data_IF_898486552307
#
_entry.id   IF_898486552307
#
_cell.length_a   1.000
_cell.length_b   1.000
_cell.length_c   1.000
_cell.angle_alpha   90.00
_cell.angle_beta   90.00
_cell.angle_gamma   90.00
#
_symmetry.space_group_name_H-M   'P 1'
#
loop_
_entity.id
_entity.type
_entity.pdbx_description
1 polymer ?
#
# COMPACT_ATOMS: atom_id res chain seq x y z
N UNK A 1 -43.46 0.03 48.77
CA UNK A 1 -42.66 -0.93 47.72
C UNK A 1 -41.94 0.33 47.43
N UNK A 2 -40.49 -0.56 47.40
CA UNK A 2 -39.16 0.80 47.35
C UNK A 2 -38.83 0.88 45.84
N UNK A 3 -38.70 1.36 45.13
CA UNK A 3 -38.46 1.64 43.50
C UNK A 3 -36.96 1.05 43.60
N UNK A 4 -36.91 0.19 42.49
CA UNK A 4 -35.69 -0.15 42.12
C UNK A 4 -34.85 0.98 41.84
N UNK A 5 -33.82 1.60 41.67
CA UNK A 5 -33.23 2.25 40.58
C UNK A 5 -32.22 1.00 40.05
N UNK A 6 -32.33 0.99 38.95
CA UNK A 6 -30.95 0.51 37.70
C UNK A 6 -30.03 1.28 37.48
N UNK A 7 -29.02 0.67 37.58
CA UNK A 7 -27.34 1.33 37.51
C UNK A 7 -27.89 2.08 36.07
N UNK A 8 -27.39 3.09 35.87
CA UNK A 8 -27.18 4.21 35.06
C UNK A 8 -26.36 3.51 33.98
N UNK A 9 -26.66 2.98 32.33
CA UNK A 9 -25.69 2.73 31.78
C UNK A 9 -24.81 3.17 31.93
N UNK A 10 -23.00 2.95 31.32
CA UNK A 10 -22.27 3.76 31.26
C UNK A 10 -22.75 4.22 29.79
N UNK A 11 -22.33 5.53 29.58
CA UNK A 11 -22.05 6.33 28.46
C UNK A 11 -21.55 6.08 27.46
N UNK A 12 -21.79 5.92 26.30
CA UNK A 12 -20.99 5.49 25.18
C UNK A 12 -19.52 6.43 25.00
N UNK A 13 -18.56 5.57 25.35
CA UNK A 13 -17.21 6.09 25.42
C UNK A 13 -16.76 6.74 23.53
N UNK A 14 -17.09 7.83 24.17
CA UNK A 14 -16.70 8.76 22.98
C UNK A 14 -15.39 8.56 22.45
N UNK A 15 -15.01 7.64 21.32
CA UNK A 15 -13.80 7.07 20.54
C UNK A 15 -12.93 8.57 20.37
N UNK A 16 -11.85 8.61 20.79
CA UNK A 16 -10.69 9.55 20.59
C UNK A 16 -11.34 9.91 19.15
N UNK A 17 -11.15 11.21 18.77
CA UNK A 17 -10.93 11.70 17.44
C UNK A 17 -10.28 10.89 16.91
N UNK A 18 -10.09 10.41 15.73
CA UNK A 18 -9.08 10.15 15.12
C UNK A 18 -8.26 11.01 14.08
N UNK A 19 -6.71 11.03 14.50
CA UNK A 19 -5.94 11.53 13.81
C UNK A 19 -6.04 11.49 13.12
N UNK A 20 -6.24 12.25 11.32
CA UNK A 20 -6.03 12.00 10.44
C UNK A 20 -5.04 12.80 9.51
N UNK A 21 -3.97 13.18 10.40
CA UNK A 21 -2.72 14.07 10.54
C UNK A 21 -2.15 12.77 9.42
N UNK A 22 -1.10 13.19 7.96
CA UNK A 22 -0.62 11.94 7.34
C UNK A 22 0.63 11.85 8.05
N UNK A 23 1.32 10.43 8.26
CA UNK A 23 2.65 9.98 8.41
C UNK A 23 3.64 11.12 8.34
N UNK A 24 5.00 11.33 8.95
CA UNK A 24 5.96 11.85 8.13
C UNK A 24 6.51 10.99 6.46
N UNK A 25 6.85 12.05 5.64
CA UNK A 25 7.20 11.03 4.47
C UNK A 25 8.50 10.30 4.59
N UNK A 26 9.44 10.59 5.39
CA UNK A 26 10.56 9.58 5.99
C UNK A 26 9.85 8.16 6.89
N UNK A 27 8.90 8.24 7.34
CA UNK A 27 8.30 7.35 8.08
C UNK A 27 7.43 6.50 6.68
N UNK A 28 6.70 7.19 5.71
CA UNK A 28 6.21 6.57 5.07
C UNK A 28 6.78 5.41 4.10
N UNK A 29 8.14 6.44 3.50
CA UNK A 29 9.39 5.67 2.71
C UNK A 29 9.62 4.94 3.14
N UNK A 30 10.11 4.38 4.52
CA UNK A 30 10.66 3.63 5.46
C UNK A 30 9.39 2.18 5.51
N UNK A 31 8.33 2.62 5.42
CA UNK A 31 7.48 1.88 5.11
C UNK A 31 6.90 0.80 4.11
N UNK A 32 7.17 1.54 3.20
CA UNK A 32 7.14 1.29 1.63
C UNK A 32 8.61 0.47 1.30
N UNK A 33 9.84 0.82 1.54
CA UNK A 33 11.01 0.03 1.58
C UNK A 33 10.90 -1.05 2.38
N UNK A 34 10.20 -1.55 3.65
CA UNK A 34 9.71 -2.09 4.21
C UNK A 34 8.87 -3.84 3.60
N UNK A 35 8.11 -3.16 3.01
CA UNK A 35 6.92 -3.71 2.48
C UNK A 35 7.59 -4.43 1.18
N UNK A 36 8.29 -3.62 0.75
CA UNK A 36 9.20 -3.88 -0.56
C UNK A 36 10.61 -5.29 -0.04
N UNK A 37 10.81 -5.61 0.73
CA UNK A 37 11.50 -6.47 1.16
C UNK A 37 10.38 -7.58 1.86
N UNK A 38 9.70 -7.04 2.09
CA UNK A 38 8.56 -8.32 2.17
C UNK A 38 7.97 -8.84 0.96
N UNK A 39 7.72 -8.22 -0.20
CA UNK A 39 7.17 -8.48 -1.44
C UNK A 39 8.45 -9.28 -1.83
N UNK A 40 9.50 -9.13 -1.85
CA UNK A 40 10.58 -10.16 -2.09
C UNK A 40 10.11 -11.42 -2.14
N UNK A 41 10.24 -11.25 -0.60
CA UNK A 41 9.43 -13.14 -0.29
C UNK A 41 8.34 -13.50 -0.67
N UNK A 42 7.39 -13.04 -1.12
CA UNK A 42 6.18 -13.84 -1.92
C UNK A 42 6.27 -13.34 -3.72
N UNK A 43 7.34 -12.78 -4.31
CA UNK A 43 8.05 -12.92 -5.86
C UNK A 43 9.11 -14.10 -4.97
N UNK A 44 9.63 -14.47 -4.51
CA UNK A 44 10.20 -15.96 -4.40
C UNK A 44 9.22 -16.51 -4.47
N UNK A 45 8.50 -16.81 -3.65
CA UNK A 45 7.09 -17.99 -3.18
C UNK A 45 6.45 -18.51 -4.51
N UNK A 46 6.16 -17.56 -5.37
CA UNK A 46 4.87 -16.72 -5.92
C UNK A 46 5.38 -17.35 -7.63
N UNK A 47 6.79 -16.81 -7.62
CA UNK A 47 7.62 -17.26 -9.02
C UNK A 47 7.92 -18.92 -8.67
N UNK A 48 8.32 -19.53 -7.88
CA UNK A 48 8.71 -20.78 -7.87
C UNK A 48 7.84 -21.95 -8.22
N UNK A 49 6.48 -21.30 -7.50
CA UNK A 49 5.10 -21.69 -7.90
C UNK A 49 4.61 -21.80 -9.26
N UNK A 50 4.56 -20.59 -9.75
CA UNK A 50 4.43 -20.51 -11.16
C UNK A 50 5.55 -20.94 -12.11
N UNK A 51 6.82 -21.35 -12.05
CA UNK A 51 7.62 -22.17 -12.26
C UNK A 51 7.37 -23.71 -12.53
N UNK A 52 7.28 -24.13 -11.33
CA UNK A 52 6.79 -25.60 -10.90
C UNK A 52 5.48 -25.96 -11.90
N UNK A 53 4.38 -25.14 -12.14
CA UNK A 53 3.16 -25.22 -12.71
C UNK A 53 2.80 -24.89 -13.88
N UNK A 54 3.77 -23.81 -14.53
CA UNK A 54 3.87 -23.79 -15.69
C UNK A 54 4.74 -24.50 -16.65
N UNK A 55 5.41 -25.45 -15.51
CA UNK A 55 6.86 -26.41 -16.23
C UNK A 55 7.85 -25.51 -17.36
N UNK A 56 7.62 -24.19 -16.88
CA UNK A 56 8.64 -23.46 -17.89
C UNK A 56 10.23 -23.85 -16.83
N UNK A 57 11.80 -24.00 -18.12
CA UNK A 57 12.79 -24.13 -17.20
C UNK A 57 13.19 -22.87 -17.04
N UNK A 58 12.87 -21.30 -17.50
CA UNK A 58 13.41 -20.70 -17.41
C UNK A 58 12.11 -19.56 -17.45
N UNK A 59 12.36 -18.87 -16.25
CA UNK A 59 11.46 -17.51 -16.10
C UNK A 59 11.34 -16.51 -17.20
N UNK A 60 12.40 -16.33 -18.11
CA UNK A 60 12.49 -15.55 -19.41
C UNK A 60 11.10 -16.23 -20.44
N UNK A 61 11.29 -17.34 -20.49
CA UNK A 61 10.52 -18.05 -21.20
C UNK A 61 9.21 -17.77 -21.48
N UNK A 62 8.59 -17.48 -20.28
CA UNK A 62 7.11 -17.02 -20.33
C UNK A 62 7.24 -16.07 -19.19
N UNK A 63 8.24 -14.63 -19.31
CA UNK A 63 7.94 -13.54 -18.47
C UNK A 63 6.72 -12.43 -18.66
N UNK A 64 5.78 -12.62 -19.46
CA UNK A 64 4.97 -12.01 -19.72
C UNK A 64 3.78 -12.60 -18.52
N UNK A 65 3.69 -13.92 -18.66
CA UNK A 65 2.64 -15.15 -18.17
C UNK A 65 2.99 -14.50 -16.57
N UNK A 66 4.29 -14.48 -16.30
CA UNK A 66 4.74 -14.76 -14.82
C UNK A 66 4.51 -13.56 -14.17
N UNK A 67 4.57 -11.88 -15.53
CA UNK A 67 4.34 -11.08 -14.92
C UNK A 67 2.97 -10.14 -14.49
N UNK A 68 2.14 -11.02 -15.20
CA UNK A 68 0.63 -10.77 -15.13
C UNK A 68 0.36 -11.62 -13.69
N UNK A 69 0.60 -12.98 -13.58
CA UNK A 69 0.60 -13.62 -12.49
C UNK A 69 0.96 -13.09 -11.13
N UNK A 70 2.26 -12.63 -11.07
CA UNK A 70 2.64 -11.93 -9.97
C UNK A 70 2.23 -10.54 -9.85
N UNK A 71 1.16 -9.65 -11.09
CA UNK A 71 0.22 -8.27 -11.04
C UNK A 71 -0.89 -8.93 -9.99
N UNK A 72 -1.59 -10.29 -10.28
CA UNK A 72 -3.03 -10.54 -9.58
C UNK A 72 -2.54 -11.17 -8.20
N UNK A 73 -1.10 -11.45 -7.84
CA UNK A 73 -0.77 -12.17 -6.69
C UNK A 73 -0.59 -10.66 -5.49
N UNK A 74 -0.42 -9.56 -6.33
CA UNK A 74 0.00 -8.81 -5.94
C UNK A 74 -0.99 -8.04 -5.28
N UNK A 75 -1.87 -8.10 -6.38
CA UNK A 75 -3.84 -7.46 -6.63
C UNK A 75 -4.80 -7.62 -5.38
N UNK A 76 -4.43 -9.18 -4.91
CA UNK A 76 -4.88 -10.05 -3.94
C UNK A 76 -4.37 -9.80 -2.76
N UNK A 77 -2.85 -9.43 -2.36
CA UNK A 77 -2.90 -9.38 -0.81
C UNK A 77 -3.07 -7.86 -0.48
N UNK A 78 -2.44 -6.90 -1.48
CA UNK A 78 -2.48 -5.18 -1.20
C UNK A 78 -4.27 -5.19 -0.76
N UNK A 79 -4.97 -5.62 -1.86
CA UNK A 79 -6.62 -5.73 -1.41
C UNK A 79 -6.92 -5.54 -0.49
N UNK A 80 -6.60 -7.27 -0.40
CA UNK A 80 -7.10 -7.88 0.92
C UNK A 80 -6.53 -6.86 2.42
N UNK A 81 -5.30 -6.42 2.19
CA UNK A 81 -4.48 -5.40 3.75
C UNK A 81 -5.13 -4.63 3.63
N UNK A 82 -5.11 -3.81 2.58
CA UNK A 82 -5.79 -2.43 2.46
C UNK A 82 -7.11 -1.77 2.81
N UNK A 83 -8.08 -3.26 2.50
CA UNK A 83 -9.44 -3.63 3.21
C UNK A 83 -9.63 -3.87 4.75
N UNK A 84 -8.68 -4.41 5.43
CA UNK A 84 -8.72 -4.22 6.54
C UNK A 84 -7.71 -3.06 7.58
N UNK A 85 -7.57 -2.65 6.79
CA UNK A 85 -6.93 -1.24 6.72
C UNK A 85 -5.14 -1.24 7.12
N UNK A 86 -4.29 -2.10 7.36
CA UNK A 86 -3.14 -2.23 7.13
C UNK A 86 -2.84 -3.88 6.73
N UNK A 87 -1.02 -3.36 5.90
CA UNK A 87 -0.54 -4.28 5.73
C UNK A 87 0.52 -4.59 7.00
N UNK A 88 1.00 -5.75 6.38
CA UNK A 88 2.22 -6.09 7.83
C UNK A 88 3.47 -5.17 8.09
N UNK A 89 3.65 -4.40 7.30
CA UNK A 89 4.70 -3.41 7.13
C UNK A 89 3.85 -2.00 7.65
N UNK A 90 2.91 -2.09 7.28
CA UNK A 90 2.21 -0.45 8.16
C UNK A 90 1.55 -0.72 8.93
N UNK A 91 1.75 -1.78 9.85
CA UNK A 91 1.74 -2.08 11.59
C UNK A 91 2.56 -2.26 11.98
N UNK A 92 3.77 -2.54 11.57
CA UNK A 92 5.35 -2.18 12.03
C UNK A 92 5.58 -0.77 12.42
N UNK A 93 5.01 -0.04 10.95
CA UNK A 93 5.39 1.76 10.97
C UNK A 93 4.26 2.19 11.47
N UNK A 94 3.41 2.19 12.18
CA UNK A 94 1.70 2.27 12.62
C UNK A 94 1.05 3.47 11.83
N UNK A 95 0.91 2.84 10.55
CA UNK A 95 0.28 3.45 9.48
C UNK A 95 -1.24 3.05 9.23
N UNK A 96 -2.07 3.62 9.16
CA UNK A 96 -3.23 3.09 8.68
C UNK A 96 -3.93 3.73 7.35
N UNK A 97 -4.60 2.75 6.32
CA UNK A 97 -5.05 3.39 5.23
C UNK A 97 -6.35 3.28 5.53
N UNK A 98 -7.08 4.91 5.12
CA UNK A 98 -8.18 5.10 5.54
C UNK A 98 -9.02 5.31 4.33
N UNK A 99 -10.39 5.55 3.93
CA UNK A 99 -11.15 6.90 3.82
C UNK A 99 -11.21 8.55 3.66
N UNK A 100 -11.48 9.20 3.27
CA UNK A 100 -11.45 10.29 3.50
C UNK A 100 -12.21 10.62 4.71
N UNK A 101 -13.21 9.89 4.72
CA UNK A 101 -14.17 9.95 6.13
C UNK A 101 -13.47 9.28 7.45
N UNK A 102 -12.08 8.94 7.39
CA UNK A 102 -11.39 7.75 8.70
C UNK A 102 -11.70 6.72 8.62
N UNK A 103 -12.62 6.30 7.77
CA UNK A 103 -13.15 4.97 8.06
C UNK A 103 -12.70 3.70 6.87
N UNK A 104 -12.38 2.78 7.36
CA UNK A 104 -12.21 1.69 6.67
C UNK A 104 -12.62 1.33 5.26
N UNK A 105 -11.22 1.08 4.13
CA UNK A 105 -11.57 1.16 2.93
C UNK A 105 -12.58 -0.68 2.64
N UNK A 106 -13.45 0.18 1.44
CA UNK A 106 -14.30 -1.04 1.00
C UNK A 106 -13.14 -1.37 -0.32
N UNK A 107 -13.43 -3.32 -0.76
CA UNK A 107 -12.70 -4.14 -1.42
C UNK A 107 -12.65 -3.05 -2.70
N UNK A 108 -13.05 -2.20 -3.62
CA UNK A 108 -13.76 -1.71 -4.58
C UNK A 108 -12.43 -0.86 -4.94
N UNK A 109 -12.63 0.11 -2.99
CA UNK A 109 -11.49 1.05 -3.26
C UNK A 109 -9.89 1.05 -2.89
N UNK A 110 -9.70 -0.41 -2.39
CA UNK A 110 -8.83 -0.77 -1.45
C UNK A 110 -7.98 -1.59 -3.15
N UNK A 111 -8.85 -2.06 -4.53
CA UNK A 111 -8.13 -2.30 -5.94
C UNK A 111 -8.18 -0.92 -6.74
N UNK A 112 -8.69 0.22 -6.79
CA UNK A 112 -9.12 1.19 -7.36
C UNK A 112 -7.41 1.80 -7.06
N UNK A 113 -7.15 2.03 -5.58
CA UNK A 113 -5.97 2.22 -5.05
C UNK A 113 -4.68 1.56 -5.72
N UNK A 114 -4.91 0.05 -5.37
CA UNK A 114 -3.67 -1.00 -6.07
C UNK A 114 -3.27 -0.12 -7.19
N UNK A 115 -5.06 -0.50 -8.48
CA UNK A 115 -4.31 -0.02 -10.00
C UNK A 115 -3.80 1.25 -10.36
N UNK A 116 -4.06 2.38 -9.46
CA UNK A 116 -3.04 3.77 -9.30
C UNK A 116 -1.70 3.96 -8.93
N UNK A 117 -1.59 2.75 -7.73
CA UNK A 117 -0.43 3.25 -6.81
C UNK A 117 0.59 2.03 -8.67
N UNK A 118 0.59 1.81 -9.21
CA UNK A 118 1.36 1.62 -10.74
C UNK A 118 1.62 2.86 -11.58
N UNK A 119 0.87 4.17 -11.02
CA UNK A 119 1.59 5.39 -11.33
C UNK A 119 3.23 5.53 -11.15
N UNK A 120 3.33 4.93 -9.86
CA UNK A 120 4.69 4.79 -8.91
C UNK A 120 5.51 4.14 -10.13
N UNK A 121 5.40 3.38 -11.33
CA UNK A 121 6.48 2.42 -11.98
C UNK A 121 5.90 2.60 -13.79
N UNK A 122 5.08 2.88 -13.44
CA UNK A 122 4.58 2.21 -15.64
C UNK A 122 4.96 3.56 -16.42
N UNK A 123 5.41 4.78 -15.83
CA UNK A 123 6.00 5.89 -16.17
C UNK A 123 6.89 5.76 -16.39
N UNK A 124 7.69 5.50 -15.77
CA UNK A 124 9.78 5.49 -16.12
C UNK A 124 9.65 4.31 -16.97
N UNK A 125 8.72 3.41 -16.43
CA UNK A 125 9.39 1.87 -16.85
C UNK A 125 9.05 2.23 -18.62
N UNK A 126 7.78 2.74 -19.26
CA UNK A 126 7.26 3.45 -20.49
C UNK A 126 8.58 4.29 -20.65
N UNK A 127 8.97 5.36 -20.24
CA UNK A 127 10.39 6.06 -20.84
C UNK A 127 11.35 5.54 -20.94
N UNK A 128 11.45 4.24 -19.97
CA UNK A 128 13.13 3.57 -20.21
C UNK A 128 12.63 2.69 -21.45
N UNK A 129 11.85 1.75 -21.80
CA UNK A 129 11.31 1.12 -23.02
C UNK A 129 11.87 0.84 -23.75
N UNK A 130 12.07 2.34 -24.80
CA UNK A 130 12.39 2.50 -26.18
C UNK A 130 14.10 2.18 -26.51
N UNK A 131 14.44 2.15 -25.31
CA UNK A 131 16.21 2.49 -25.03
C UNK A 131 16.87 2.00 -24.99
N UNK A 132 16.62 0.38 -24.46
CA UNK A 132 17.18 -0.50 -24.36
C UNK A 132 18.48 -0.01 -23.08
N UNK A 133 18.21 0.60 -21.98
CA UNK A 133 19.20 1.12 -21.20
C UNK A 133 19.86 -0.16 -20.41
N UNK A 134 21.52 -0.50 -20.14
CA UNK A 134 21.55 -1.17 -18.69
C UNK A 134 20.95 -1.33 -17.71
N UNK A 135 20.80 -2.46 -17.42
CA UNK A 135 20.48 -2.31 -16.00
C UNK A 135 20.16 -1.39 -14.76
N UNK A 136 21.73 -0.83 -14.73
CA UNK A 136 21.86 0.08 -13.91
C UNK A 136 21.26 1.36 -14.00
N UNK A 137 21.25 1.86 -15.41
CA UNK A 137 20.58 3.31 -15.68
C UNK A 137 18.98 3.19 -15.91
N UNK A 138 18.27 2.09 -15.90
CA UNK A 138 16.95 2.14 -15.49
C UNK A 138 17.10 1.72 -14.18
N UNK A 139 17.36 1.46 -13.14
CA UNK A 139 17.34 1.69 -11.98
C UNK A 139 17.52 3.44 -11.33
N UNK A 140 18.61 3.59 -11.83
CA UNK A 140 18.78 4.74 -11.07
C UNK A 140 17.70 6.04 -11.61
N UNK A 141 17.14 5.71 -13.11
CA UNK A 141 16.15 6.56 -13.78
C UNK A 141 14.44 6.26 -12.76
N UNK A 142 14.19 4.73 -12.91
CA UNK A 142 13.49 4.61 -11.48
C UNK A 142 13.26 4.99 -10.12
N UNK A 143 14.58 5.23 -9.61
CA UNK A 143 15.04 6.04 -8.24
C UNK A 143 14.49 6.81 -8.18
N UNK A 144 15.39 7.83 -8.92
CA UNK A 144 15.10 9.38 -9.30
C UNK A 144 13.28 9.85 -9.46
N UNK A 145 12.81 8.78 -10.50
CA UNK A 145 11.11 8.97 -10.48
C UNK A 145 10.42 8.84 -9.00
N UNK A 146 10.70 7.76 -7.99
CA UNK A 146 10.09 7.76 -7.02
C UNK A 146 10.65 8.66 -6.15
N UNK A 147 11.96 9.00 -5.79
CA UNK A 147 11.93 10.24 -5.29
C UNK A 147 11.45 11.49 -5.51
N UNK A 148 11.29 11.94 -7.01
CA UNK A 148 10.30 13.03 -7.53
C UNK A 148 8.85 13.21 -7.13
N UNK A 149 8.58 11.72 -7.42
CA UNK A 149 7.05 11.34 -6.66
C UNK A 149 6.46 11.46 -5.57
N UNK A 150 7.87 10.98 -4.25
CA UNK A 150 7.77 11.42 -2.90
C UNK A 150 7.56 12.44 -2.77
N UNK A 151 8.56 13.46 -3.44
CA UNK A 151 8.88 14.68 -2.98
C UNK A 151 7.11 15.82 -3.38
N UNK A 152 6.98 15.33 -4.83
CA UNK A 152 5.31 16.13 -4.97
C UNK A 152 4.55 15.83 -3.87
N UNK A 153 4.45 14.77 -2.97
CA UNK A 153 3.25 14.69 -1.95
C UNK A 153 3.22 15.36 -1.01
N UNK A 154 4.54 16.49 -1.37
CA UNK A 154 4.55 17.49 -0.01
C UNK A 154 4.02 18.73 -0.43
N UNK A 155 3.37 18.82 -2.08
CA UNK A 155 3.03 19.91 -2.30
C UNK A 155 1.26 19.72 -2.58
N UNK A 156 0.72 18.46 -2.03
CA UNK A 156 -0.57 18.13 -1.74
C UNK A 156 -1.34 18.78 -0.40
N UNK A 157 -2.48 19.44 -0.57
CA UNK A 157 -2.36 19.95 0.33
C UNK A 157 -2.76 19.31 1.88
N UNK A 158 -3.06 18.11 2.00
CA UNK A 158 -2.71 17.24 2.89
C UNK A 158 -1.52 15.77 3.27
N UNK A 159 -0.89 16.64 2.65
CA UNK A 159 0.76 15.52 2.30
C UNK A 159 0.60 13.85 1.81
N UNK A 160 -0.25 13.83 1.36
CA UNK A 160 -0.55 12.71 0.66
C UNK A 160 -0.23 12.19 -0.20
N UNK A 161 -0.06 10.87 -0.77
CA UNK A 161 0.47 10.51 -2.33
C UNK A 161 -0.66 10.68 -3.59
N UNK A 162 -0.35 10.78 -4.18
CA UNK A 162 -1.22 11.59 -5.86
C UNK A 162 -2.30 10.24 -5.59
N UNK A 163 -1.80 9.29 -6.12
CA UNK A 163 -2.21 7.93 -6.54
C UNK A 163 -3.26 7.90 -4.85
N UNK A 164 -2.74 8.20 -3.37
CA UNK A 164 -3.90 7.72 -2.77
C UNK A 164 -5.15 9.08 -2.88
N UNK A 165 -4.67 10.12 -3.40
CA UNK A 165 -5.64 11.31 -3.10
C UNK A 165 -6.58 11.27 -4.48
N UNK A 166 -6.47 10.75 -5.33
CA UNK A 166 -6.76 10.03 -6.95
C UNK A 166 -7.89 8.89 -6.51
N UNK A 167 -7.62 8.14 -5.25
CA UNK A 167 -8.17 6.87 -4.85
C UNK A 167 -9.44 6.93 -4.14
N UNK A 168 -9.23 8.34 -3.41
CA UNK A 168 -10.00 8.78 -2.21
C UNK A 168 -9.43 7.76 -1.12
N UNK A 169 -8.62 7.72 -0.80
CA UNK A 169 -7.89 7.69 0.38
C UNK A 169 -6.71 8.34 1.52
N UNK A 170 -6.43 7.86 2.21
CA UNK A 170 -5.66 8.44 3.26
C UNK A 170 -4.88 7.63 3.72
N UNK A 171 -3.31 8.01 4.16
CA UNK A 171 -2.59 7.27 5.05
C UNK A 171 -2.44 8.46 6.26
N UNK A 172 -2.48 7.47 7.43
CA UNK A 172 -2.88 7.96 8.65
C UNK A 172 -1.70 7.63 10.10
N UNK A 173 -1.27 8.22 10.74
CA UNK A 173 -0.99 8.03 12.07
C UNK A 173 -1.99 6.81 12.46
N UNK A 174 -1.63 5.58 13.21
CA UNK A 174 -2.27 5.07 13.99
C UNK A 174 -1.22 4.64 15.17
N UNK A 175 -1.56 4.98 16.21
CA UNK A 175 -1.21 4.64 17.46
C UNK A 175 -1.99 3.39 18.08
N UNK A 176 -1.50 2.66 18.08
CA UNK A 176 -1.54 1.18 19.11
C UNK A 176 -2.33 1.34 20.27
N UNK A 177 -3.23 1.18 20.47
CA UNK A 177 -4.40 1.39 21.76
C UNK A 177 -3.25 0.68 23.09
N UNK A 178 -2.64 1.27 23.80
CA UNK A 178 -2.07 0.51 24.86
C UNK A 178 -3.11 -0.53 25.65
N UNK A 179 -3.38 -1.67 25.86
CA UNK A 179 -4.14 -2.63 26.68
C UNK A 179 -3.65 -2.84 28.14
#
# INVERSE_FOLDING_TARGET
MPALSFPDAPAPTVSAPLNLNAPSLVRRMACWMYEGILMFGVVFIAGYLFGTLSQTRNAMDNRHALQAFLFVVFGIYFTWFWAKGQTLAMKTWNIRVVDRAGRPLTQRRALLRYVLSWLWFLPPLAAVAPFSLPGGESTVIMLGWVAVWALLSRFHPQQQFWHDALAGTRLVHHEPTKK
#
